data_IF_120043777739
#
_entry.id   IF_120043777739
#
_cell.length_a   1.000
_cell.length_b   1.000
_cell.length_c   1.000
_cell.angle_alpha   90.00
_cell.angle_beta   90.00
_cell.angle_gamma   90.00
#
_symmetry.space_group_name_H-M   'P 1'
#
loop_
_entity.id
_entity.type
_entity.pdbx_description
1 polymer ?
#
# COMPACT_ATOMS: atom_id res chain seq x y z
N UNK A 1 29.49 -5.83 23.40
CA UNK A 1 27.90 -5.01 24.23
C UNK A 1 27.49 -4.91 23.30
N UNK A 2 25.91 -5.78 22.76
CA UNK A 2 25.30 -5.55 21.84
C UNK A 2 24.03 -4.91 22.56
N UNK A 3 24.11 -3.44 22.40
CA UNK A 3 22.29 -3.14 22.83
C UNK A 3 20.91 -3.50 21.87
N UNK A 4 20.76 -4.31 22.14
CA UNK A 4 18.85 -4.37 21.63
C UNK A 4 18.15 -3.20 22.02
N UNK A 5 17.84 -2.82 20.91
CA UNK A 5 16.75 -1.66 20.37
C UNK A 5 15.54 -2.64 20.92
N UNK A 6 14.86 -2.69 21.85
CA UNK A 6 13.74 -3.20 22.09
C UNK A 6 12.38 -2.57 21.41
N UNK A 7 12.21 -3.19 20.15
CA UNK A 7 10.90 -2.94 19.74
C UNK A 7 9.69 -3.18 20.75
N UNK A 8 9.53 -1.42 21.00
CA UNK A 8 8.16 -1.37 21.67
C UNK A 8 7.14 -1.83 21.34
N UNK A 9 6.55 -2.99 21.08
CA UNK A 9 5.36 -2.91 20.65
C UNK A 9 4.31 -1.80 20.74
N UNK A 10 3.45 -1.19 20.48
CA UNK A 10 2.16 0.10 20.57
C UNK A 10 1.33 -0.68 21.42
N UNK A 11 1.20 -1.32 23.09
CA UNK A 11 0.01 -1.18 23.50
C UNK A 11 -1.55 -0.74 22.62
N UNK A 12 -1.99 -2.41 22.14
CA UNK A 12 -3.32 -2.09 20.99
C UNK A 12 -4.28 -0.88 22.08
N UNK A 13 -4.44 0.31 21.17
CA UNK A 13 -5.48 1.19 21.31
C UNK A 13 -6.66 0.60 21.48
N UNK A 14 -8.04 0.38 22.40
CA UNK A 14 -8.81 -0.03 22.43
C UNK A 14 -9.86 0.89 21.17
N UNK A 15 -10.35 -0.31 20.08
CA UNK A 15 -10.54 0.01 18.62
C UNK A 15 -11.45 1.02 18.48
N UNK A 16 -12.20 1.43 19.24
CA UNK A 16 -12.56 3.05 19.49
C UNK A 16 -11.47 4.49 19.10
N UNK A 17 -10.60 4.35 20.32
CA UNK A 17 -9.63 5.59 20.58
C UNK A 17 -8.67 5.00 19.18
N UNK A 18 -8.55 3.54 18.34
CA UNK A 18 -7.33 3.28 17.57
C UNK A 18 -8.01 4.34 16.35
N UNK A 19 -9.00 4.21 15.73
CA UNK A 19 -9.63 5.12 14.17
C UNK A 19 -9.77 6.55 14.46
N UNK A 20 -10.33 6.79 15.83
CA UNK A 20 -10.47 8.33 16.59
C UNK A 20 -8.51 8.71 16.35
N UNK A 21 -8.07 7.52 16.29
CA UNK A 21 -6.33 8.36 16.46
C UNK A 21 -6.25 8.19 14.70
N UNK A 22 -6.54 7.40 14.02
CA UNK A 22 -6.03 7.31 12.76
C UNK A 22 -6.84 8.37 12.09
N UNK A 23 -8.43 9.09 12.21
CA UNK A 23 -9.05 10.04 11.98
C UNK A 23 -8.10 11.15 12.31
N UNK A 24 -7.28 11.49 13.30
CA UNK A 24 -6.66 12.60 13.20
C UNK A 24 -5.60 12.75 12.69
N UNK A 25 -4.82 11.68 12.29
CA UNK A 25 -3.74 12.02 11.90
C UNK A 25 -3.77 11.93 10.04
N UNK A 26 -4.91 11.56 10.19
CA UNK A 26 -5.74 12.08 8.09
C UNK A 26 -6.24 12.77 8.03
N UNK A 27 -6.13 13.83 9.15
CA UNK A 27 -6.89 15.21 8.96
C UNK A 27 -5.86 16.05 9.26
N UNK A 28 -4.80 16.04 9.89
CA UNK A 28 -3.47 16.42 10.39
C UNK A 28 -3.62 17.28 11.44
N UNK A 29 -4.92 17.07 12.13
CA UNK A 29 -4.88 17.36 13.61
C UNK A 29 -3.62 17.14 14.47
N UNK A 30 -3.38 15.75 14.18
CA UNK A 30 -1.52 15.33 14.81
C UNK A 30 -1.04 14.63 13.97
N UNK A 31 0.20 14.58 14.68
CA UNK A 31 1.01 13.53 13.62
C UNK A 31 1.79 12.50 14.36
N UNK A 32 2.79 11.65 13.58
CA UNK A 32 3.54 10.40 14.68
C UNK A 32 4.75 10.89 15.51
N UNK A 33 4.38 10.30 16.33
CA UNK A 33 5.15 10.58 17.47
C UNK A 33 6.41 10.52 17.50
N UNK A 34 6.93 9.31 16.59
CA UNK A 34 8.77 9.28 15.99
C UNK A 34 8.59 10.19 14.78
N UNK A 35 7.55 11.33 14.66
CA UNK A 35 8.21 11.89 12.94
C UNK A 35 8.01 11.73 12.00
N UNK A 36 7.65 10.60 12.22
CA UNK A 36 7.17 9.49 10.90
C UNK A 36 6.11 9.76 9.79
N UNK A 37 6.96 10.00 8.77
CA UNK A 37 5.69 10.13 7.27
C UNK A 37 4.28 9.25 7.76
N UNK A 38 3.66 10.21 7.29
CA UNK A 38 2.12 9.62 6.45
C UNK A 38 2.29 8.96 5.57
N UNK A 39 2.23 7.78 5.87
CA UNK A 39 2.02 6.86 4.68
C UNK A 39 1.63 5.43 4.51
N UNK A 40 1.05 5.00 3.79
CA UNK A 40 0.13 3.75 3.78
C UNK A 40 0.86 2.45 4.72
N UNK A 41 2.28 2.56 4.37
CA UNK A 41 3.23 1.57 4.99
C UNK A 41 3.07 1.53 6.18
N UNK A 42 3.29 3.22 6.81
CA UNK A 42 3.45 3.57 8.48
C UNK A 42 2.19 2.79 9.11
N UNK A 43 1.18 3.43 8.39
CA UNK A 43 -0.27 3.22 8.54
C UNK A 43 -0.39 1.96 9.08
N UNK A 44 -0.62 0.54 7.71
CA UNK A 44 -0.36 -0.45 7.90
C UNK A 44 0.01 -1.17 8.85
N UNK A 45 1.55 -0.79 8.98
CA UNK A 45 2.37 -1.40 10.56
C UNK A 45 1.90 -0.86 11.51
N UNK A 46 1.19 0.30 12.05
CA UNK A 46 0.68 0.51 13.58
C UNK A 46 -0.65 -0.19 13.78
N UNK A 47 -1.09 0.64 12.58
CA UNK A 47 -2.65 -0.02 12.64
C UNK A 47 -3.56 -1.12 12.12
N UNK A 48 -2.46 -2.15 11.33
CA UNK A 48 -2.77 -3.12 11.07
C UNK A 48 -3.83 -3.77 9.37
N UNK A 49 -3.31 -4.79 8.93
CA UNK A 49 -3.68 -5.02 7.89
C UNK A 49 -5.35 -4.58 7.44
N UNK A 50 -5.76 -4.62 8.36
CA UNK A 50 -7.84 -4.10 8.21
C UNK A 50 -8.13 -3.34 8.72
N UNK A 51 -6.74 -2.08 8.81
CA UNK A 51 -7.17 -0.64 8.89
C UNK A 51 -8.20 0.10 8.12
N UNK A 52 -8.20 -0.25 6.53
CA UNK A 52 -8.94 0.39 6.01
C UNK A 52 -10.37 0.13 6.19
N UNK A 53 -10.78 -0.89 6.69
CA UNK A 53 -12.02 -1.52 6.70
C UNK A 53 -12.80 -0.94 8.28
N UNK A 54 -11.87 -1.32 8.99
CA UNK A 54 -12.00 -0.48 10.43
C UNK A 54 -12.45 0.79 10.57
N UNK A 55 -11.45 1.67 9.08
CA UNK A 55 -11.97 3.19 9.36
C UNK A 55 -12.91 3.13 8.36
N UNK A 56 -13.99 2.82 7.16
CA UNK A 56 -14.59 2.44 6.95
C UNK A 56 -16.13 2.53 7.64
N UNK A 57 -15.70 1.52 8.50
CA UNK A 57 -16.81 1.37 9.98
C UNK A 57 -16.83 1.93 10.71
N UNK A 58 -15.82 2.69 11.09
CA UNK A 58 -15.71 4.21 11.84
C UNK A 58 -16.41 5.31 10.91
N UNK A 59 -15.76 5.59 9.76
CA UNK A 59 -16.61 6.72 8.66
C UNK A 59 -18.42 6.79 9.10
N UNK A 60 -18.87 5.94 8.75
CA UNK A 60 -20.31 5.83 9.09
C UNK A 60 -20.73 5.92 10.59
N UNK A 61 -20.22 6.27 10.91
CA UNK A 61 -20.46 6.98 12.98
C UNK A 61 -20.55 8.55 12.69
N UNK A 62 -19.79 9.30 11.91
CA UNK A 62 -19.08 10.71 11.42
C UNK A 62 -20.75 11.17 10.79
N UNK A 63 -20.66 12.64 10.79
CA UNK A 63 -21.56 13.69 10.22
C UNK A 63 -20.92 13.38 9.01
N UNK A 64 -21.93 13.44 7.91
CA UNK A 64 -21.37 13.40 6.23
C UNK A 64 -20.30 14.51 6.15
N UNK A 65 -20.19 15.80 6.49
CA UNK A 65 -19.19 16.36 5.98
C UNK A 65 -17.46 15.49 6.33
N UNK A 66 -17.54 15.27 7.56
CA UNK A 66 -16.57 14.30 8.15
C UNK A 66 -16.31 12.98 7.24
N UNK A 67 -17.34 12.31 6.90
CA UNK A 67 -17.62 10.91 6.17
C UNK A 67 -16.58 11.51 4.67
N UNK A 68 -17.00 12.35 4.35
CA UNK A 68 -16.64 12.93 3.01
C UNK A 68 -14.95 13.40 2.77
N UNK A 69 -14.26 14.00 4.03
CA UNK A 69 -13.56 14.25 4.32
C UNK A 69 -12.05 13.21 4.35
N UNK A 70 -13.01 12.41 5.11
CA UNK A 70 -11.93 11.28 5.43
C UNK A 70 -12.10 10.24 4.31
N UNK A 71 -12.93 10.28 3.73
CA UNK A 71 -12.76 9.57 2.29
C UNK A 71 -11.68 10.11 1.27
N UNK A 72 -11.30 11.61 0.86
CA UNK A 72 -10.44 12.30 0.20
C UNK A 72 -9.13 11.84 0.56
N UNK A 73 -8.93 11.63 2.13
CA UNK A 73 -7.85 11.59 3.15
C UNK A 73 -7.05 10.43 2.87
N UNK A 74 -8.06 9.15 2.95
CA UNK A 74 -8.02 7.55 2.29
C UNK A 74 -7.68 7.59 0.76
N UNK A 75 -8.27 8.50 0.02
CA UNK A 75 -7.80 8.56 -1.35
C UNK A 75 -6.61 8.92 -1.66
N UNK A 76 -5.55 9.85 -0.55
CA UNK A 76 -4.46 10.50 -0.93
C UNK A 76 -3.62 9.48 -0.14
N UNK A 77 -3.51 8.67 0.61
CA UNK A 77 -2.87 7.96 1.59
C UNK A 77 -2.64 6.70 0.59
N UNK A 78 -3.54 6.32 0.18
CA UNK A 78 -3.54 4.99 -1.21
C UNK A 78 -2.52 5.54 -2.46
N UNK A 79 -2.30 6.94 -2.59
CA UNK A 79 -1.32 7.18 -3.69
C UNK A 79 0.32 7.19 -2.68
N UNK A 80 0.16 7.20 -1.56
CA UNK A 80 1.43 6.88 -0.76
C UNK A 80 1.99 6.12 -0.90
N UNK A 81 1.00 4.92 -0.92
CA UNK A 81 2.02 3.25 -1.52
C UNK A 81 2.97 3.26 -2.62
N UNK A 82 2.62 3.99 -3.61
CA UNK A 82 4.03 3.62 -3.95
C UNK A 82 5.28 5.08 -4.32
N UNK A 83 5.80 4.35 -5.14
CA UNK A 83 7.06 5.35 -4.52
C UNK A 83 6.96 6.55 -5.71
N UNK A 84 8.14 7.42 -5.02
CA UNK A 84 8.00 8.86 -5.58
C UNK A 84 8.12 8.45 -7.48
N UNK A 85 9.21 7.58 -7.43
CA UNK A 85 9.71 7.79 -8.97
C UNK A 85 8.08 7.12 -9.93
N UNK A 86 7.71 5.96 -9.11
CA UNK A 86 6.53 5.53 -10.19
C UNK A 86 5.75 6.45 -10.18
N UNK A 87 5.12 7.61 -9.22
CA UNK A 87 4.61 8.58 -8.95
C UNK A 87 4.75 9.67 -10.21
N UNK A 88 5.64 9.89 -10.44
CA UNK A 88 6.21 10.68 -11.59
C UNK A 88 5.92 10.32 -12.83
N UNK A 89 6.15 8.80 -12.97
CA UNK A 89 5.71 8.50 -13.96
C UNK A 89 4.42 7.96 -14.58
N UNK A 90 3.79 7.58 -13.57
CA UNK A 90 2.46 7.00 -13.82
C UNK A 90 1.15 7.80 -13.38
N UNK A 91 1.41 8.94 -12.48
CA UNK A 91 0.11 10.36 -11.87
C UNK A 91 0.34 11.27 -13.26
N UNK A 92 1.00 11.22 -14.42
CA UNK A 92 0.73 11.93 -15.61
C UNK A 92 -0.79 12.42 -16.00
N UNK A 93 -1.24 11.36 -15.88
CA UNK A 93 -2.56 11.51 -16.40
C UNK A 93 -3.60 11.80 -15.09
N UNK A 94 -3.15 11.92 -13.91
CA UNK A 94 -3.95 12.18 -12.76
C UNK A 94 -3.95 10.82 -11.66
N UNK A 95 -4.35 10.97 -10.41
CA UNK A 95 -4.14 10.22 -9.33
C UNK A 95 -5.00 9.03 -9.57
N UNK A 96 -6.29 9.13 -10.20
CA UNK A 96 -7.18 7.56 -11.11
C UNK A 96 -6.93 6.83 -11.53
N UNK A 97 -5.90 7.17 -12.56
CA UNK A 97 -5.21 6.20 -13.48
C UNK A 97 -4.10 5.59 -13.22
N UNK A 98 -3.34 6.13 -12.26
CA UNK A 98 -2.06 5.39 -11.34
C UNK A 98 -1.91 4.28 -11.89
N UNK A 99 -3.50 3.29 -11.15
CA UNK A 99 -3.25 2.23 -10.60
C UNK A 99 -3.58 1.16 -11.99
N UNK A 100 -4.10 1.77 -12.87
CA UNK A 100 -4.37 1.51 -14.09
C UNK A 100 -2.80 0.99 -15.13
N UNK A 101 -2.30 2.85 -14.92
CA UNK A 101 -0.94 3.21 -15.57
C UNK A 101 0.51 1.98 -15.20
N UNK A 102 0.44 1.55 -13.50
CA UNK A 102 1.38 1.03 -12.71
C UNK A 102 1.36 -0.62 -13.58
N UNK A 103 -0.14 -0.55 -13.75
CA UNK A 103 -0.27 -2.48 -13.49
C UNK A 103 0.57 -2.81 -15.34
N UNK A 104 -0.23 -1.49 -16.01
CA UNK A 104 0.39 -2.02 -17.76
C UNK A 104 1.60 -1.91 -17.80
N UNK A 105 2.11 -1.42 -16.78
CA UNK A 105 3.70 -1.26 -16.93
C UNK A 105 4.59 -2.43 -16.50
N UNK A 106 3.63 -2.71 -15.32
CA UNK A 106 4.55 -3.63 -14.88
C UNK A 106 4.15 -5.47 -15.44
N UNK A 107 3.21 -5.58 -15.72
CA UNK A 107 3.13 -6.52 -17.06
C UNK A 107 3.76 -6.61 -18.09
N UNK A 108 4.49 -5.05 -18.83
CA UNK A 108 5.20 -5.05 -19.99
C UNK A 108 6.47 -5.29 -19.58
N UNK A 109 6.92 -4.86 -18.31
CA UNK A 109 8.39 -5.18 -17.78
C UNK A 109 8.26 -6.66 -17.42
N UNK A 110 7.16 -7.05 -17.03
CA UNK A 110 7.34 -8.54 -16.98
C UNK A 110 7.21 -9.27 -17.95
N UNK A 111 7.18 -9.29 -19.03
CA UNK A 111 6.88 -9.48 -20.46
C UNK A 111 8.68 -9.77 -20.59
N UNK A 112 8.71 -8.39 -20.78
CA UNK A 112 10.10 -7.72 -21.41
C UNK A 112 11.26 -8.95 -20.43
N UNK A 113 11.13 -9.10 -19.28
CA UNK A 113 12.09 -10.07 -18.33
C UNK A 113 11.66 -11.50 -18.98
N UNK A 114 10.70 -11.97 -18.89
CA UNK A 114 9.99 -13.48 -19.46
C UNK A 114 11.19 -13.61 -21.19
N UNK A 115 11.00 -12.30 -21.88
CA UNK A 115 11.49 -12.74 -22.92
C UNK A 115 13.21 -12.62 -23.11
N UNK A 116 13.69 -11.89 -22.00
CA UNK A 116 15.20 -11.82 -21.74
C UNK A 116 15.56 -12.91 -20.73
N UNK A 117 15.13 -13.54 -19.77
CA UNK A 117 15.74 -14.42 -19.08
C UNK A 117 14.82 -16.02 -19.15
N UNK A 118 13.87 -15.84 -20.21
CA UNK A 118 13.34 -17.56 -20.02
C UNK A 118 11.90 -17.34 -19.12
N UNK A 119 11.40 -18.53 -19.07
CA UNK A 119 10.27 -18.83 -17.97
C UNK A 119 10.65 -19.03 -16.99
N UNK A 120 11.36 -19.99 -16.68
CA UNK A 120 12.35 -20.15 -15.19
C UNK A 120 12.40 -19.56 -14.79
N UNK A 121 13.44 -18.51 -14.88
CA UNK A 121 14.38 -17.50 -14.15
C UNK A 121 12.84 -16.54 -13.79
N UNK A 122 11.91 -15.83 -14.90
CA UNK A 122 10.96 -15.30 -14.69
C UNK A 122 10.08 -15.62 -13.55
N UNK A 123 10.34 -16.81 -13.25
CA UNK A 123 8.91 -17.53 -12.26
C UNK A 123 9.72 -17.33 -10.99
N UNK A 124 11.34 -17.79 -10.55
CA UNK A 124 12.29 -17.65 -9.60
C UNK A 124 11.90 -15.69 -9.30
N UNK A 125 12.58 -15.09 -10.09
CA UNK A 125 12.54 -13.66 -9.70
C UNK A 125 11.41 -12.84 -9.52
N UNK A 126 10.10 -13.35 -9.89
CA UNK A 126 8.87 -12.67 -9.16
C UNK A 126 8.68 -13.26 -8.22
N UNK A 127 8.49 -14.39 -7.77
CA UNK A 127 8.74 -15.36 -6.45
C UNK A 127 9.50 -14.50 -5.01
N UNK A 128 11.04 -14.41 -5.84
CA UNK A 128 11.58 -13.43 -4.45
C UNK A 128 11.26 -12.43 -4.52
N UNK A 129 10.70 -11.71 -5.75
CA UNK A 129 10.59 -10.22 -5.75
C UNK A 129 9.13 -10.04 -4.53
N UNK A 130 8.58 -11.05 -4.86
CA UNK A 130 6.55 -10.86 -4.29
C UNK A 130 7.21 -11.11 -2.71
N UNK A 131 8.53 -11.64 -2.67
CA UNK A 131 8.50 -11.98 -0.68
C UNK A 131 8.93 -10.98 -0.14
N UNK A 132 9.67 -9.75 -1.15
CA UNK A 132 10.08 -8.80 -0.23
C UNK A 132 9.40 -7.76 -0.29
N UNK A 133 8.12 -7.61 -1.08
CA UNK A 133 7.09 -6.86 -1.64
C UNK A 133 5.88 -7.06 -0.44
N UNK A 134 6.04 -8.19 0.21
CA UNK A 134 5.12 -8.92 1.07
C UNK A 134 3.83 -9.07 0.23
N UNK A 135 3.88 -9.55 -1.06
CA UNK A 135 2.97 -10.08 -1.67
C UNK A 135 2.13 -11.64 -1.47
N UNK A 136 0.84 -11.97 -1.29
CA UNK A 136 0.62 -12.97 -1.39
C UNK A 136 0.86 -13.88 -1.98
N UNK A 137 0.24 -15.14 -2.51
CA UNK A 137 0.63 -16.36 -3.15
C UNK A 137 -0.72 -16.04 -4.83
N UNK A 138 -1.74 -15.51 -4.14
CA UNK A 138 -2.94 -15.62 -5.09
C UNK A 138 -2.56 -14.10 -5.94
N UNK A 139 -2.03 -12.73 -5.39
CA UNK A 139 -1.36 -11.84 -6.26
C UNK A 139 -0.65 -12.20 -7.16
N UNK A 140 0.93 -12.65 -6.53
CA UNK A 140 1.76 -13.38 -7.90
C UNK A 140 1.75 -14.29 -8.67
N UNK A 141 1.03 -15.25 -8.21
CA UNK A 141 0.27 -16.26 -9.32
C UNK A 141 -0.74 -15.44 -10.35
N UNK A 142 -1.49 -14.60 -9.95
CA UNK A 142 -2.65 -13.79 -10.93
C UNK A 142 -1.00 -12.88 -11.63
N UNK A 143 -0.19 -12.06 -10.91
CA UNK A 143 0.53 -11.65 -11.79
C UNK A 143 1.52 -12.67 -13.15
N UNK A 144 1.91 -13.52 -12.57
CA UNK A 144 2.69 -14.67 -13.25
C UNK A 144 1.49 -14.73 -14.54
N UNK A 145 0.03 -15.14 -14.24
CA UNK A 145 -0.58 -15.56 -15.24
C UNK A 145 -1.16 -14.17 -16.40
N UNK A 146 -1.05 -12.96 -15.75
CA UNK A 146 -1.37 -11.73 -16.60
C UNK A 146 -0.33 -11.77 -17.99
N UNK A 147 1.00 -12.06 -17.09
CA UNK A 147 2.42 -11.81 -17.99
C UNK A 147 2.35 -13.13 -19.09
N UNK A 148 1.88 -14.10 -18.29
CA UNK A 148 1.99 -15.39 -19.57
C UNK A 148 1.15 -15.44 -20.60
N UNK A 149 -0.17 -14.48 -20.26
CA UNK A 149 -1.10 -13.93 -21.16
C UNK A 149 -0.91 -13.18 -22.11
N UNK A 150 -0.06 -11.99 -21.53
CA UNK A 150 0.08 -10.74 -22.58
C UNK A 150 1.54 -11.63 -23.54
N UNK A 151 2.11 -12.33 -22.89
CA UNK A 151 3.63 -12.90 -23.84
C UNK A 151 2.98 -13.85 -25.25
N UNK A 152 1.59 -14.44 -24.76
CA UNK A 152 1.26 -15.81 -25.77
C UNK A 152 0.87 -14.63 -27.52
#
# INVERSE_FOLDING_TARGET
>A
MFRRCAFRMAEAAPANNKMATLHKLLTGETTFKNKGLLKQTNVEAMFGAQWAQELDAYAKTLPAADQTILKRQVERLSLTRYTTRELGQFAANGPALVDQTAQAQLIADGVNLRKTKGAADFNKIVAEEAKLCNWDDNKTKAFISAVEKASA
#
